data_IF_873851563773
#
_entry.id   IF_873851563773
#
_cell.length_a   1.000
_cell.length_b   1.000
_cell.length_c   1.000
_cell.angle_alpha   90.00
_cell.angle_beta   90.00
_cell.angle_gamma   90.00
#
_symmetry.space_group_name_H-M   'P 1'
#
loop_
_entity.id
_entity.type
_entity.pdbx_description
1 polymer ?
#
# COMPACT_ATOMS: atom_id res chain seq x y z
N UNK A 1 8.98 -0.80 24.02
CA UNK A 1 8.42 -1.94 22.96
C UNK A 1 8.59 -1.22 21.29
N UNK A 2 9.63 -2.11 20.94
CA UNK A 2 9.55 -2.19 18.98
C UNK A 2 8.66 -2.55 18.60
N UNK A 3 7.51 -1.76 18.03
CA UNK A 3 6.67 -2.36 17.43
C UNK A 3 7.13 -3.03 15.96
N UNK A 4 6.71 -4.36 16.02
CA UNK A 4 6.97 -5.01 14.51
C UNK A 4 6.53 -4.80 13.55
N UNK A 5 7.08 -4.18 12.59
CA UNK A 5 6.28 -3.36 11.48
C UNK A 5 6.49 -4.49 10.17
N UNK A 6 5.56 -4.53 9.35
CA UNK A 6 5.57 -5.18 8.14
C UNK A 6 5.84 -4.42 6.72
N UNK A 7 6.97 -4.30 6.00
CA UNK A 7 6.85 -4.36 4.71
C UNK A 7 5.98 -5.10 3.44
N UNK A 8 4.97 -4.19 2.99
CA UNK A 8 4.19 -5.08 1.84
C UNK A 8 4.88 -4.35 0.42
N UNK A 9 4.94 -4.91 -0.91
CA UNK A 9 5.78 -4.26 -2.38
C UNK A 9 4.76 -4.40 -3.52
N UNK A 10 4.45 -3.25 -3.63
CA UNK A 10 3.32 -3.14 -5.16
C UNK A 10 4.11 -3.58 -6.13
N UNK A 11 4.29 -4.35 -6.86
CA UNK A 11 5.38 -3.70 -8.25
C UNK A 11 4.37 -3.23 -9.19
N UNK A 12 4.95 -1.99 -9.54
CA UNK A 12 4.27 -1.28 -10.75
C UNK A 12 3.81 -2.46 -11.60
N UNK A 13 4.03 -3.17 -12.22
CA UNK A 13 3.96 -4.31 -13.31
C UNK A 13 2.21 -5.02 -13.36
N UNK A 14 2.15 -5.17 -12.13
CA UNK A 14 0.91 -5.85 -11.58
C UNK A 14 0.00 -4.61 -11.25
N UNK A 15 0.22 -3.75 -10.58
CA UNK A 15 -0.82 -2.41 -10.65
C UNK A 15 -2.11 -2.78 -12.10
N UNK A 16 -3.60 -2.38 -11.23
CA UNK A 16 -4.66 -2.37 -12.42
C UNK A 16 -4.65 -1.34 -13.47
N UNK A 17 -4.80 -1.30 -14.47
CA UNK A 17 -5.39 -0.67 -15.67
C UNK A 17 -5.55 0.90 -15.22
N UNK A 18 -6.90 0.86 -14.18
CA UNK A 18 -7.24 2.21 -14.32
C UNK A 18 -5.90 2.88 -13.07
N UNK A 19 -4.84 2.45 -12.55
CA UNK A 19 -3.91 3.39 -11.98
C UNK A 19 -3.16 3.76 -13.36
N UNK A 20 -3.08 5.23 -13.06
CA UNK A 20 -1.97 6.13 -13.55
C UNK A 20 -0.55 5.87 -13.29
N UNK A 21 0.03 4.99 -14.01
CA UNK A 21 1.16 4.02 -14.05
C UNK A 21 2.39 5.35 -14.63
N UNK A 22 2.11 6.47 -14.81
CA UNK A 22 2.46 7.81 -15.18
C UNK A 22 2.98 8.54 -13.53
N UNK A 23 2.12 8.21 -12.93
CA UNK A 23 2.12 8.63 -11.72
C UNK A 23 2.53 7.86 -10.31
N UNK A 24 3.10 7.22 -10.08
CA UNK A 24 3.70 6.04 -9.30
C UNK A 24 3.65 6.90 -7.75
N UNK A 25 3.81 8.47 -7.44
CA UNK A 25 3.23 9.50 -6.31
C UNK A 25 1.76 9.11 -5.78
N UNK A 26 1.15 9.68 -6.56
CA UNK A 26 0.06 9.68 -6.82
C UNK A 26 -0.99 8.08 -6.39
N UNK A 27 -0.44 7.13 -6.81
CA UNK A 27 -0.71 5.59 -6.65
C UNK A 27 -0.32 5.24 -5.38
N UNK A 28 0.31 5.45 -4.75
CA UNK A 28 1.26 5.73 -3.42
C UNK A 28 0.01 6.42 -2.34
N UNK A 29 -0.17 7.51 -3.00
CA UNK A 29 -0.86 8.75 -1.80
C UNK A 29 -2.57 8.24 -1.63
N UNK A 30 -2.44 7.63 -2.88
CA UNK A 30 -4.16 7.01 -3.07
C UNK A 30 -4.13 5.74 -2.16
N UNK A 31 -3.15 4.83 -2.09
CA UNK A 31 -3.08 3.59 -0.97
C UNK A 31 -2.77 3.90 -0.21
N UNK A 32 -2.41 5.14 0.59
CA UNK A 32 -2.16 5.22 1.94
C UNK A 32 -3.44 5.87 2.62
N UNK A 33 -3.87 6.70 1.96
CA UNK A 33 -5.57 6.89 1.77
C UNK A 33 -6.32 6.11 2.29
N UNK A 34 -6.70 5.13 1.24
CA UNK A 34 -7.68 4.11 1.25
C UNK A 34 -7.40 3.20 2.91
N UNK A 35 -5.86 3.06 2.77
CA UNK A 35 -5.67 2.54 4.15
C UNK A 35 -5.62 3.29 5.80
N UNK A 36 -5.60 4.49 5.61
CA UNK A 36 -5.76 5.19 6.26
C UNK A 36 -7.49 5.47 6.57
N UNK A 37 -8.57 5.52 5.95
CA UNK A 37 -10.00 5.56 6.00
C UNK A 37 -10.41 4.64 6.70
N UNK A 38 -9.61 3.14 5.65
CA UNK A 38 -9.53 1.64 6.96
C UNK A 38 -9.43 1.96 8.44
N UNK A 39 -8.89 2.99 8.70
CA UNK A 39 -7.88 3.00 10.21
C UNK A 39 -6.94 2.54 10.69
N UNK A 40 -6.11 2.20 8.74
CA UNK A 40 -4.79 1.45 9.34
C UNK A 40 -3.59 2.48 9.31
N UNK A 41 -2.83 2.59 10.23
CA UNK A 41 -1.14 3.22 10.15
C UNK A 41 -0.53 2.75 9.35
N UNK A 42 -0.22 2.97 8.09
CA UNK A 42 0.37 2.73 7.12
C UNK A 42 0.85 4.10 6.43
N UNK A 43 2.66 3.91 5.92
CA UNK A 43 2.91 5.08 5.31
C UNK A 43 3.01 4.16 3.60
N UNK A 44 3.03 4.62 2.61
CA UNK A 44 3.05 4.22 1.68
C UNK A 44 3.93 5.75 0.49
N UNK A 45 5.16 4.58 -0.08
CA UNK A 45 5.90 5.80 -0.60
C UNK A 45 6.13 4.89 -2.27
N UNK A 46 6.18 5.38 -3.02
CA UNK A 46 6.97 4.80 -4.36
C UNK A 46 8.32 5.23 -4.00
N UNK A 47 8.82 3.51 -4.83
CA UNK A 47 10.24 3.06 -4.86
C UNK A 47 10.52 3.18 -6.28
N UNK A 48 11.42 3.52 -7.13
CA UNK A 48 11.73 2.85 -8.20
C UNK A 48 11.42 1.56 -9.16
N UNK A 49 11.31 1.15 -8.27
CA UNK A 49 10.54 -0.59 -8.70
C UNK A 49 9.18 -0.94 -8.39
N UNK A 50 9.11 0.00 -7.49
CA UNK A 50 7.66 -0.95 -6.62
C UNK A 50 7.19 0.21 -5.46
N UNK A 51 5.58 -0.06 -5.29
CA UNK A 51 5.26 0.79 -4.03
C UNK A 51 6.04 0.33 -2.87
N UNK A 52 5.75 0.73 -2.03
CA UNK A 52 6.61 0.05 -0.37
C UNK A 52 5.45 1.10 0.52
N UNK A 53 5.07 -0.36 1.24
CA UNK A 53 3.58 0.31 1.87
C UNK A 53 4.99 -0.34 3.64
N UNK A 54 4.53 0.32 4.59
CA UNK A 54 4.91 -0.02 5.80
C UNK A 54 3.79 0.37 6.73
N UNK A 55 3.61 -0.49 7.55
CA UNK A 55 2.66 -0.85 8.35
C UNK A 55 2.65 -1.57 9.81
N UNK A 56 2.16 -1.49 10.94
CA UNK A 56 2.55 -2.16 12.13
C UNK A 56 1.88 -3.74 11.52
N UNK A 57 2.69 -4.95 11.65
CA UNK A 57 2.46 -6.35 12.00
C UNK A 57 0.66 -7.02 12.30
N UNK A 58 0.50 -6.24 13.20
CA UNK A 58 -0.78 -6.15 13.93
C UNK A 58 -2.28 -5.94 12.89
N UNK A 59 -1.78 -5.14 12.08
CA UNK A 59 -2.87 -4.74 11.35
C UNK A 59 -2.57 -5.27 9.73
N UNK A 60 -1.50 -6.15 9.23
CA UNK A 60 -1.20 -6.73 8.08
C UNK A 60 -2.58 -7.77 7.05
N UNK A 61 -3.39 -7.80 8.29
CA UNK A 61 -4.26 -9.01 7.97
C UNK A 61 -5.43 -7.51 7.40
N UNK A 62 -5.76 -6.60 7.99
CA UNK A 62 -6.82 -5.81 7.90
C UNK A 62 -6.22 -5.03 6.44
N UNK A 63 -4.56 -4.62 6.39
CA UNK A 63 -4.39 -3.96 5.37
C UNK A 63 -4.07 -4.91 3.98
N UNK A 64 -3.95 -6.21 4.02
CA UNK A 64 -3.91 -7.10 3.07
C UNK A 64 -5.72 -7.38 2.42
N UNK A 65 -6.28 -7.43 3.06
CA UNK A 65 -8.21 -6.78 2.62
C UNK A 65 -8.66 -5.37 2.05
N UNK A 66 -7.93 -4.58 2.49
CA UNK A 66 -7.98 -3.49 1.82
C UNK A 66 -7.77 -3.38 0.57
N UNK A 67 -6.30 -3.62 0.43
CA UNK A 67 -5.44 -4.02 -0.60
C UNK A 67 -5.76 -4.49 -1.79
N UNK A 68 -6.85 -5.84 -1.25
CA UNK A 68 -7.35 -6.86 -2.05
C UNK A 68 -8.40 -6.56 -3.10
N UNK A 69 -9.19 -5.60 -1.66
CA UNK A 69 -10.34 -4.49 -2.92
C UNK A 69 -10.13 -3.56 -3.58
N UNK A 70 -8.48 -2.91 -3.50
CA UNK A 70 -8.13 -2.19 -4.43
C UNK A 70 -7.64 -3.10 -5.56
N UNK A 71 -7.11 -4.50 -5.69
CA UNK A 71 -7.52 -5.29 -6.79
C UNK A 71 -5.34 -5.32 -6.65
N UNK A 72 -5.03 -4.82 -5.57
CA UNK A 72 -3.81 -4.78 -5.71
C UNK A 72 -2.55 -6.11 -5.00
N UNK A 73 -3.48 -7.10 -4.80
CA UNK A 73 -2.88 -7.97 -4.40
C UNK A 73 -4.10 -9.14 -4.66
#
# INVERSE_FOLDING_TARGET
MTMATTTIRIDYAMLPDHFDRSRPDAIAAAVETALRDAGIKAEASDIFSHIKIELPTSQLAAASTVLAELQLI
#
